data_IF_102524570263
#
_entry.id   IF_102524570263
#
_cell.length_a   1.000
_cell.length_b   1.000
_cell.length_c   1.000
_cell.angle_alpha   90.00
_cell.angle_beta   90.00
_cell.angle_gamma   90.00
#
_symmetry.space_group_name_H-M   'P 1'
#
loop_
_entity.id
_entity.type
_entity.pdbx_description
1 polymer ?
#
# COMPACT_ATOMS: atom_id res chain seq x y z
N UNK A 1 -27.71 7.33 -28.12
CA UNK A 1 -27.15 8.36 -27.30
C UNK A 1 -26.69 7.93 -26.01
N UNK A 2 -25.11 7.30 -25.89
CA UNK A 2 -24.57 7.06 -24.85
C UNK A 2 -24.12 8.49 -24.02
N UNK A 3 -23.80 8.53 -22.90
CA UNK A 3 -23.70 9.38 -21.85
C UNK A 3 -22.62 8.68 -20.60
N UNK A 4 -21.59 8.81 -20.98
CA UNK A 4 -20.62 8.23 -19.66
C UNK A 4 -20.73 9.72 -18.89
N UNK A 5 -20.52 9.16 -17.40
CA UNK A 5 -19.83 10.05 -16.23
C UNK A 5 -18.57 9.60 -15.75
N UNK A 6 -17.32 10.22 -16.55
CA UNK A 6 -16.44 9.86 -15.93
C UNK A 6 -16.32 11.62 -15.16
N UNK A 7 -15.51 10.99 -13.92
CA UNK A 7 -15.18 12.00 -13.47
C UNK A 7 -15.87 12.61 -12.24
N UNK A 8 -15.65 13.29 -11.06
CA UNK A 8 -15.11 14.07 -9.99
C UNK A 8 -14.99 13.42 -8.86
N UNK A 9 -13.91 12.58 -8.58
CA UNK A 9 -13.49 11.64 -7.35
C UNK A 9 -12.16 12.99 -6.63
N UNK A 10 -12.50 14.19 -6.24
CA UNK A 10 -11.25 14.86 -5.77
C UNK A 10 -10.81 13.91 -4.49
N UNK A 11 -9.90 12.97 -4.84
CA UNK A 11 -9.42 12.72 -3.36
C UNK A 11 -8.82 13.80 -3.30
N UNK A 12 -8.67 14.53 -2.38
CA UNK A 12 -7.90 15.15 -1.29
C UNK A 12 -6.64 14.63 -0.77
N UNK A 13 -5.36 14.07 -1.54
CA UNK A 13 -4.34 13.63 -0.94
C UNK A 13 -3.88 15.08 0.11
N UNK A 14 -4.08 14.29 1.09
CA UNK A 14 -3.15 15.34 2.15
C UNK A 14 -2.20 14.57 2.31
N UNK A 15 -1.08 15.35 1.46
CA UNK A 15 0.31 14.81 1.16
C UNK A 15 0.72 16.11 2.91
N UNK A 16 0.85 15.40 4.05
CA UNK A 16 1.16 16.51 5.10
C UNK A 16 3.10 16.17 4.61
N UNK A 17 2.76 17.61 3.82
CA UNK A 17 4.18 18.11 3.67
C UNK A 17 4.94 18.49 5.13
N UNK A 18 5.48 17.17 5.23
CA UNK A 18 6.69 17.54 6.70
C UNK A 18 7.26 17.56 6.29
N UNK A 19 7.76 18.77 5.37
CA UNK A 19 8.47 19.58 5.23
C UNK A 19 9.68 19.89 6.76
N UNK A 20 9.81 18.95 7.23
CA UNK A 20 11.26 19.37 8.19
C UNK A 20 12.37 19.20 7.66
N UNK A 21 12.28 20.55 7.46
CA UNK A 21 13.63 21.04 7.32
C UNK A 21 14.98 20.80 8.48
N UNK A 22 15.70 19.56 7.88
CA UNK A 22 16.55 19.52 8.75
C UNK A 22 16.75 20.62 8.88
N UNK A 23 17.03 21.67 9.56
CA UNK A 23 18.39 23.03 9.78
C UNK A 23 19.50 21.92 9.52
N UNK A 24 20.17 22.77 8.92
CA UNK A 24 21.57 22.39 9.26
C UNK A 24 21.80 23.02 10.92
N UNK A 25 22.02 22.25 11.62
CA UNK A 25 22.36 22.84 12.82
C UNK A 25 24.31 22.65 12.59
N UNK A 26 24.16 23.96 12.73
CA UNK A 26 25.69 24.30 12.51
C UNK A 26 26.29 23.97 14.18
N UNK A 27 26.99 23.18 13.95
CA UNK A 27 27.71 22.61 15.05
C UNK A 27 28.68 23.86 15.49
N UNK A 28 28.11 24.77 16.03
CA UNK A 28 28.73 26.12 16.65
C UNK A 28 30.19 25.15 17.31
N UNK A 29 31.18 24.65 16.70
CA UNK A 29 32.62 24.52 17.16
C UNK A 29 32.78 25.70 18.03
N UNK A 30 32.32 25.63 19.28
CA UNK A 30 32.87 26.73 20.24
C UNK A 30 34.50 26.70 19.96
N UNK A 31 34.23 27.42 19.53
CA UNK A 31 35.93 27.76 19.40
C UNK A 31 36.57 28.61 21.21
N UNK A 32 36.65 27.15 21.54
CA UNK A 32 37.33 27.19 23.05
C UNK A 32 38.51 28.16 22.98
N UNK A 33 38.54 28.68 23.71
CA UNK A 33 39.98 30.20 23.75
C UNK A 33 40.95 28.77 23.38
N UNK A 34 41.70 28.54 22.76
CA UNK A 34 42.92 27.72 22.75
C UNK A 34 43.84 29.06 22.97
N UNK A 35 44.28 29.13 24.30
CA UNK A 35 45.14 29.90 25.20
C UNK A 35 46.21 29.23 24.32
N UNK A 36 46.80 30.81 23.47
CA UNK A 36 48.16 31.02 22.72
C UNK A 36 48.93 31.30 24.06
N UNK A 37 49.33 29.53 24.72
CA UNK A 37 50.78 29.53 25.17
C UNK A 37 51.80 29.44 24.05
N UNK A 38 52.23 31.13 24.11
CA UNK A 38 53.29 31.56 23.72
C UNK A 38 54.34 31.02 24.23
N UNK A 39 54.24 30.28 22.84
CA UNK A 39 55.63 29.28 22.79
C UNK A 39 56.90 30.04 23.08
N UNK A 40 57.83 29.81 24.36
CA UNK A 40 58.54 30.97 24.57
C UNK A 40 59.35 31.06 23.57
N UNK A 41 59.95 31.93 22.76
CA UNK A 41 60.82 32.29 22.07
C UNK A 41 62.32 31.75 22.10
N UNK A 42 62.60 30.15 22.78
CA UNK A 42 63.91 30.65 23.37
C UNK A 42 64.36 30.70 22.19
N UNK A 43 65.34 32.14 22.69
CA UNK A 43 66.67 32.09 21.49
C UNK A 43 67.45 30.93 21.74
N UNK A 44 67.43 30.80 20.09
CA UNK A 44 68.85 29.25 20.27
C UNK A 44 70.12 29.52 19.86
N UNK A 45 70.68 29.55 21.21
CA UNK A 45 71.89 29.34 20.95
C UNK A 45 72.25 28.26 20.73
N UNK A 46 73.39 28.89 19.70
CA UNK A 46 74.49 27.57 18.93
C UNK A 46 75.02 27.09 19.88
N UNK A 47 75.26 25.82 20.65
CA UNK A 47 75.40 25.15 21.87
C UNK A 47 77.15 24.91 21.46
N UNK A 48 77.46 25.47 20.52
CA UNK A 48 79.02 25.13 19.82
C UNK A 48 79.81 26.08 20.31
N UNK A 49 81.14 25.83 21.50
CA UNK A 49 82.09 26.69 21.32
C UNK A 49 82.86 27.03 20.32
N UNK A 50 82.25 27.91 19.19
CA UNK A 50 82.98 28.48 18.08
C UNK A 50 84.00 30.06 17.94
N UNK A 51 84.51 29.94 19.38
CA UNK A 51 85.79 30.84 19.84
C UNK A 51 86.66 30.51 19.01
N UNK A 52 87.56 29.17 18.54
CA UNK A 52 88.31 28.70 17.86
C UNK A 52 88.58 29.05 16.28
N UNK A 53 86.96 29.63 15.51
CA UNK A 53 86.68 30.10 14.34
C UNK A 53 87.40 31.13 13.89
N UNK A 54 87.31 31.19 12.61
CA UNK A 54 87.55 32.38 12.17
C UNK A 54 86.29 33.25 11.97
N UNK A 55 86.47 34.10 12.34
CA UNK A 55 84.64 35.37 12.40
C UNK A 55 83.64 34.94 10.92
N UNK A 56 84.53 34.81 9.58
CA UNK A 56 84.00 34.34 8.44
C UNK A 56 82.66 33.36 8.67
N UNK A 57 83.90 32.04 9.44
CA UNK A 57 83.36 30.35 9.06
C UNK A 57 82.45 30.47 10.82
N UNK A 58 82.68 31.22 11.30
CA UNK A 58 81.74 31.54 12.73
C UNK A 58 80.45 31.65 12.40
N UNK A 59 80.03 33.20 11.89
CA UNK A 59 78.73 33.40 10.92
C UNK A 59 77.91 32.57 10.31
N UNK A 60 78.87 31.88 9.15
CA UNK A 60 78.19 30.80 8.34
C UNK A 60 77.58 29.74 9.20
N UNK A 61 78.70 28.76 10.31
CA UNK A 61 78.01 27.81 10.94
C UNK A 61 76.93 28.63 12.00
N UNK A 62 76.99 30.32 12.25
CA UNK A 62 75.37 30.09 13.07
C UNK A 62 74.36 30.33 12.02
N UNK A 63 74.53 31.20 11.01
CA UNK A 63 73.23 31.00 9.31
C UNK A 63 73.00 29.89 9.49
N UNK A 64 73.89 28.68 9.32
CA UNK A 64 73.44 27.54 8.37
C UNK A 64 72.52 26.98 10.32
N UNK A 65 72.85 27.04 11.11
CA UNK A 65 72.48 26.56 12.41
C UNK A 65 70.70 27.01 12.38
N UNK A 66 70.63 28.33 12.41
CA UNK A 66 69.66 29.27 12.28
C UNK A 66 68.69 28.79 11.18
N UNK A 67 69.13 28.74 10.24
CA UNK A 67 68.20 28.38 8.83
C UNK A 67 67.81 26.63 8.86
N UNK A 68 68.66 25.64 9.64
CA UNK A 68 68.16 24.25 10.21
C UNK A 68 67.23 24.25 11.20
N UNK A 69 67.38 24.93 11.87
CA UNK A 69 66.09 25.19 13.23
C UNK A 69 64.98 25.76 12.68
N UNK A 70 64.85 26.80 11.65
CA UNK A 70 63.81 27.17 11.05
C UNK A 70 62.78 26.54 10.30
N UNK A 71 63.93 25.67 9.31
CA UNK A 71 63.43 24.55 8.90
C UNK A 71 62.89 23.64 9.20
N UNK A 72 63.66 22.98 10.36
CA UNK A 72 63.32 21.83 10.93
C UNK A 72 61.79 22.11 11.67
N UNK A 73 61.28 23.53 12.36
CA UNK A 73 60.59 23.82 13.18
C UNK A 73 58.82 23.97 12.20
N UNK A 74 59.22 24.45 11.24
CA UNK A 74 58.26 24.76 9.90
C UNK A 74 57.99 23.63 9.13
N UNK A 75 58.81 22.25 9.44
CA UNK A 75 58.55 20.90 8.41
C UNK A 75 57.74 20.20 9.41
N UNK A 76 57.85 20.54 11.06
CA UNK A 76 57.50 20.18 12.22
C UNK A 76 55.54 20.44 12.31
N UNK A 77 55.64 21.80 12.20
CA UNK A 77 54.42 22.43 12.09
C UNK A 77 53.87 22.05 11.04
N UNK A 78 53.89 22.26 9.59
CA UNK A 78 53.10 21.49 8.59
C UNK A 78 52.87 20.16 8.94
N UNK A 79 54.30 19.39 9.14
CA UNK A 79 53.74 18.16 9.28
C UNK A 79 52.16 17.43 10.55
N UNK A 80 52.15 18.70 11.32
CA UNK A 80 51.32 18.48 12.24
C UNK A 80 50.00 19.12 11.65
N UNK A 81 49.57 20.14 11.07
CA UNK A 81 49.05 20.69 10.49
C UNK A 81 48.11 19.66 9.30
N UNK A 82 48.88 19.51 8.24
CA UNK A 82 49.10 17.97 7.39
C UNK A 82 48.30 17.15 8.01
N UNK A 83 48.86 16.36 9.13
CA UNK A 83 48.00 15.42 9.42
C UNK A 83 46.78 15.55 10.46
N UNK A 84 46.42 16.97 11.31
CA UNK A 84 45.16 16.98 11.58
C UNK A 84 44.03 17.42 10.44
N UNK A 85 44.72 18.01 9.65
CA UNK A 85 43.20 18.38 8.56
C UNK A 85 43.21 16.93 7.90
N UNK A 86 43.61 16.07 7.79
CA UNK A 86 43.54 14.96 7.12
C UNK A 86 42.71 13.99 7.78
N UNK A 87 43.05 13.67 9.40
CA UNK A 87 42.10 13.23 10.19
C UNK A 87 40.57 14.22 10.22
N UNK A 88 41.10 15.24 10.43
CA UNK A 88 39.22 16.32 10.23
C UNK A 88 38.26 15.84 9.29
N UNK A 89 39.22 15.54 7.71
CA UNK A 89 38.70 15.04 6.41
C UNK A 89 37.67 13.83 6.98
N UNK A 90 38.46 13.22 7.24
CA UNK A 90 38.48 11.53 7.30
C UNK A 90 37.66 11.47 8.02
N UNK A 91 36.83 11.96 9.25
CA UNK A 91 36.22 12.22 10.29
C UNK A 91 34.82 12.63 9.82
N UNK A 92 34.94 13.74 8.89
CA UNK A 92 33.44 14.24 8.58
C UNK A 92 32.98 13.37 7.21
N UNK A 93 34.34 12.78 6.66
CA UNK A 93 33.92 11.98 5.55
C UNK A 93 32.71 10.48 5.43
N UNK A 94 33.59 10.32 6.78
CA UNK A 94 32.93 9.25 7.53
C UNK A 94 31.51 9.58 8.42
N UNK A 95 31.42 10.82 8.68
CA UNK A 95 30.33 11.00 9.49
C UNK A 95 29.11 11.22 8.41
N UNK A 96 29.25 12.14 7.20
CA UNK A 96 28.38 11.70 6.41
C UNK A 96 28.06 10.13 5.74
N UNK A 97 28.89 9.60 5.24
CA UNK A 97 28.69 8.60 4.30
C UNK A 97 28.05 7.35 5.92
N UNK A 98 28.18 7.45 7.40
CA UNK A 98 27.06 6.67 8.41
C UNK A 98 26.34 7.65 8.20
N UNK A 99 25.61 8.78 8.09
CA UNK A 99 24.17 9.50 7.83
C UNK A 99 23.40 8.97 6.14
N UNK A 100 24.30 8.82 5.35
CA UNK A 100 23.97 8.63 3.54
C UNK A 100 23.20 7.09 3.83
N UNK A 101 24.46 6.18 4.77
CA UNK A 101 23.93 4.95 4.34
C UNK A 101 23.10 4.58 5.27
N UNK A 102 23.09 5.08 6.76
CA UNK A 102 21.61 4.97 7.68
C UNK A 102 20.08 5.36 6.94
N UNK A 103 20.10 6.76 6.37
CA UNK A 103 18.75 6.99 5.61
C UNK A 103 18.46 6.18 4.61
N UNK A 104 19.95 5.50 3.68
CA UNK A 104 19.32 4.35 2.72
C UNK A 104 18.86 3.24 3.48
N UNK A 105 19.13 2.59 4.21
CA UNK A 105 18.71 1.65 4.90
C UNK A 105 17.26 1.50 5.70
N UNK A 106 16.87 3.20 5.70
CA UNK A 106 15.56 3.29 6.70
C UNK A 106 14.44 3.23 5.07
N UNK A 107 14.85 3.59 3.91
CA UNK A 107 14.35 3.72 2.84
C UNK A 107 13.88 2.47 2.16
N UNK A 108 15.20 1.78 1.85
CA UNK A 108 14.90 0.51 1.86
C UNK A 108 13.88 -0.47 2.73
N UNK A 109 13.92 -0.18 4.08
CA UNK A 109 13.22 -1.00 4.78
C UNK A 109 11.74 -0.58 4.47
N UNK A 110 11.47 0.74 4.72
CA UNK A 110 10.32 1.09 4.39
C UNK A 110 9.66 1.10 2.75
N UNK A 111 10.35 1.24 2.03
CA UNK A 111 9.94 0.73 0.41
C UNK A 111 9.54 -1.04 0.61
N UNK A 112 10.58 -2.14 1.21
CA UNK A 112 10.36 -3.21 1.46
C UNK A 112 8.69 -3.77 1.95
N UNK A 113 8.71 -3.03 3.37
CA UNK A 113 7.43 -3.31 4.18
C UNK A 113 6.38 -2.60 3.57
N UNK A 114 6.26 -1.47 2.52
CA UNK A 114 5.20 -0.78 1.81
C UNK A 114 5.04 -2.22 0.89
N UNK A 115 6.06 -2.66 -0.40
CA UNK A 115 5.90 -3.50 -1.29
C UNK A 115 5.04 -5.12 -0.43
N UNK A 116 5.55 -5.45 0.64
CA UNK A 116 4.68 -6.85 1.02
C UNK A 116 3.71 -6.80 1.23
N UNK A 117 3.63 -5.35 1.80
CA UNK A 117 1.73 -4.99 2.60
C UNK A 117 1.04 -4.69 1.06
N UNK A 118 1.35 -4.15 0.29
CA UNK A 118 0.50 -4.21 -0.68
C UNK A 118 0.27 -5.30 -1.70
N UNK A 119 1.52 -5.91 -1.66
CA UNK A 119 1.29 -7.63 -2.29
C UNK A 119 0.41 -8.64 -1.80
N UNK A 120 0.25 -8.48 -0.04
CA UNK A 120 -0.74 -9.34 0.35
C UNK A 120 -1.75 -8.61 0.38
N UNK A 121 -2.22 -7.16 -0.07
CA UNK A 121 -3.53 -6.86 0.31
C UNK A 121 -4.19 -7.13 -1.59
N UNK A 122 -3.34 -7.00 -2.69
CA UNK A 122 -3.64 -7.24 -3.60
C UNK A 122 -3.94 -8.78 -4.09
N UNK A 123 -3.06 -10.06 -3.51
CA UNK A 123 -3.76 -11.32 -3.12
C UNK A 123 -4.28 -11.36 -2.11
N UNK A 124 -4.91 -10.76 -1.48
CA UNK A 124 -6.04 -11.27 -0.64
C UNK A 124 -7.72 -10.67 -1.38
N UNK A 125 -7.11 -9.41 -2.16
CA UNK A 125 -8.74 -8.89 -2.74
C UNK A 125 -8.93 -9.55 -3.90
N UNK A 126 -7.62 -10.55 -4.16
CA UNK A 126 -8.07 -11.22 -5.76
C UNK A 126 -8.49 -12.96 -5.19
N UNK A 127 -8.33 -13.58 -3.65
CA UNK A 127 -8.82 -14.49 -3.17
C UNK A 127 -10.13 -14.34 -2.86
N UNK A 128 -10.71 -12.80 -2.75
CA UNK A 128 -11.89 -12.93 -2.04
C UNK A 128 -12.69 -12.44 -3.32
N UNK A 129 -12.08 -12.09 -4.29
CA UNK A 129 -13.47 -11.44 -5.57
C UNK A 129 -13.44 -12.70 -5.83
N UNK A 130 -12.33 -13.54 -6.27
CA UNK A 130 -12.44 -15.33 -6.72
C UNK A 130 -13.57 -15.79 -5.95
N UNK A 131 -13.81 -15.96 -4.46
CA UNK A 131 -14.58 -16.26 -3.66
C UNK A 131 -15.74 -16.07 -4.06
N UNK A 132 -16.41 -14.67 -4.23
CA UNK A 132 -17.52 -13.85 -4.05
C UNK A 132 -18.26 -14.39 -5.87
N UNK A 133 -16.74 -14.55 -6.85
CA UNK A 133 -17.60 -14.71 -8.09
C UNK A 133 -18.37 -16.25 -7.96
N UNK A 134 -17.35 -17.12 -7.45
CA UNK A 134 -17.76 -18.60 -7.30
C UNK A 134 -19.02 -18.80 -6.45
N UNK A 135 -19.28 -18.26 -5.28
CA UNK A 135 -20.38 -18.10 -4.58
C UNK A 135 -21.47 -17.89 -5.86
N UNK A 136 -21.22 -16.47 -6.34
CA UNK A 136 -22.61 -16.01 -6.80
C UNK A 136 -22.56 -16.89 -8.34
N UNK A 137 -21.83 -17.63 -8.65
CA UNK A 137 -22.28 -18.84 -10.01
C UNK A 137 -23.05 -19.94 -9.46
N UNK A 138 -22.67 -20.35 -8.12
CA UNK A 138 -23.48 -21.29 -7.59
C UNK A 138 -24.83 -20.85 -7.64
N UNK A 139 -25.16 -19.77 -6.55
CA UNK A 139 -26.34 -19.43 -6.28
C UNK A 139 -27.19 -19.17 -7.65
N UNK A 140 -26.89 -18.90 -9.43
CA UNK A 140 -27.29 -18.54 -10.23
C UNK A 140 -27.79 -19.87 -10.70
N UNK A 141 -26.84 -20.69 -10.30
CA UNK A 141 -26.96 -22.58 -10.57
C UNK A 141 -28.11 -23.03 -10.12
N UNK A 142 -28.26 -22.61 -8.80
CA UNK A 142 -29.19 -23.31 -7.97
C UNK A 142 -30.82 -22.78 -8.14
N UNK A 143 -30.64 -21.22 -8.34
CA UNK A 143 -31.84 -20.34 -8.85
C UNK A 143 -32.42 -21.01 -9.96
N UNK A 144 -32.01 -21.05 -10.99
CA UNK A 144 -31.67 -21.23 -12.31
C UNK A 144 -32.61 -23.04 -12.32
N UNK A 145 -32.63 -23.64 -11.24
CA UNK A 145 -32.98 -24.99 -10.86
C UNK A 145 -34.21 -25.08 -10.59
N UNK A 146 -35.10 -24.12 -9.95
CA UNK A 146 -36.38 -23.22 -9.06
C UNK A 146 -37.40 -22.96 -9.98
N UNK A 147 -38.68 -22.75 -9.43
CA UNK A 147 -39.48 -22.15 -9.83
C UNK A 147 -39.41 -20.79 -8.84
N UNK A 148 -39.88 -19.73 -9.46
CA UNK A 148 -39.91 -18.38 -8.54
C UNK A 148 -41.56 -17.49 -8.68
N UNK A 149 -41.86 -17.24 -7.61
CA UNK A 149 -43.19 -16.89 -7.28
C UNK A 149 -42.73 -15.31 -7.98
N UNK A 150 -43.92 -14.74 -8.91
CA UNK A 150 -43.44 -14.05 -9.74
C UNK A 150 -43.77 -12.56 -9.19
N UNK A 151 -44.54 -12.80 -8.01
CA UNK A 151 -44.66 -11.12 -7.25
C UNK A 151 -43.59 -11.11 -5.74
N UNK A 152 -43.06 -12.19 -5.36
CA UNK A 152 -42.47 -11.77 -4.54
C UNK A 152 -41.08 -12.60 -4.26
N UNK A 153 -40.33 -12.83 -5.42
CA UNK A 153 -39.29 -13.74 -5.94
C UNK A 153 -38.93 -15.02 -4.78
N UNK A 154 -39.94 -15.85 -3.94
CA UNK A 154 -39.78 -17.01 -3.14
C UNK A 154 -39.85 -17.82 -4.00
N UNK A 155 -39.14 -19.12 -3.30
CA UNK A 155 -39.76 -20.43 -4.35
C UNK A 155 -41.21 -20.75 -4.53
N UNK A 156 -41.41 -20.96 -5.82
CA UNK A 156 -42.95 -20.74 -6.06
C UNK A 156 -43.66 -22.22 -5.89
N UNK A 157 -44.48 -22.64 -5.72
CA UNK A 157 -45.00 -24.04 -5.73
C UNK A 157 -46.40 -24.14 -5.83
N UNK A 158 -46.70 -23.27 -6.47
CA UNK A 158 -48.35 -23.12 -7.22
C UNK A 158 -47.67 -22.18 -8.74
N UNK A 159 -48.32 -23.49 -9.57
CA UNK A 159 -47.94 -23.68 -10.93
C UNK A 159 -49.12 -22.58 -11.03
N UNK A 160 -49.04 -21.55 -12.45
CA UNK A 160 -50.49 -21.22 -13.36
C UNK A 160 -50.37 -21.37 -14.69
N UNK A 161 -49.23 -20.12 -15.66
CA UNK A 161 -49.27 -20.94 -16.72
C UNK A 161 -47.48 -20.91 -16.69
N UNK A 162 -47.01 -20.66 -18.20
CA UNK A 162 -45.60 -20.48 -18.83
C UNK A 162 -45.03 -19.55 -18.04
N UNK A 163 -44.33 -19.42 -17.49
CA UNK A 163 -43.46 -18.31 -16.86
C UNK A 163 -44.06 -17.53 -15.44
N UNK A 164 -45.91 -18.13 -14.60
CA UNK A 164 -45.84 -17.45 -14.26
C UNK A 164 -46.30 -18.88 -13.15
N UNK A 165 -45.67 -18.28 -11.81
CA UNK A 165 -45.56 -19.13 -10.97
C UNK A 165 -45.98 -18.68 -9.35
N UNK A 166 -46.76 -19.12 -8.25
CA UNK A 166 -46.99 -18.63 -7.22
C UNK A 166 -46.35 -18.90 -5.68
N UNK A 167 -45.97 -18.30 -4.44
CA UNK A 167 -45.63 -19.44 -3.22
C UNK A 167 -47.24 -19.38 -2.57
N UNK A 168 -47.94 -18.40 -2.99
CA UNK A 168 -49.09 -18.31 -2.04
C UNK A 168 -49.87 -17.70 -2.64
N UNK A 169 -51.64 -18.47 -2.22
CA UNK A 169 -53.01 -17.50 -2.57
C UNK A 169 -52.80 -15.87 -2.86
N UNK A 170 -52.45 -15.44 -1.67
CA UNK A 170 -52.48 -14.08 -1.91
C UNK A 170 -51.61 -13.35 -2.30
N UNK A 171 -50.08 -14.03 -3.13
CA UNK A 171 -49.18 -13.76 -4.41
C UNK A 171 -49.94 -13.52 -5.72
N UNK A 172 -50.81 -14.81 -5.71
CA UNK A 172 -51.63 -14.66 -6.83
C UNK A 172 -52.54 -13.69 -6.73
N UNK A 173 -53.04 -13.63 -5.85
CA UNK A 173 -54.42 -12.72 -5.74
C UNK A 173 -54.02 -11.43 -5.67
N UNK A 174 -53.12 -10.82 -5.28
CA UNK A 174 -52.24 -9.47 -5.52
C UNK A 174 -51.91 -9.17 -6.97
N UNK A 175 -51.00 -10.49 -7.44
CA UNK A 175 -50.71 -10.23 -9.08
C UNK A 175 -52.24 -10.20 -9.94
N UNK A 176 -52.97 -11.22 -9.75
CA UNK A 176 -54.35 -11.51 -10.61
C UNK A 176 -54.60 -10.19 -11.65
N UNK A 177 -54.83 -9.02 -11.21
CA UNK A 177 -55.70 -7.62 -11.77
C UNK A 177 -54.63 -7.65 -12.79
N UNK A 178 -53.24 -7.83 -13.10
CA UNK A 178 -52.58 -7.80 -14.13
C UNK A 178 -52.85 -8.87 -14.80
N UNK A 179 -52.46 -10.17 -14.50
CA UNK A 179 -52.15 -11.10 -14.96
C UNK A 179 -53.17 -12.20 -15.51
N UNK A 180 -54.35 -11.40 -15.37
CA UNK A 180 -55.76 -11.80 -15.91
C UNK A 180 -56.09 -11.64 -17.43
N UNK A 181 -55.02 -10.75 -18.07
CA UNK A 181 -55.33 -10.51 -19.46
C UNK A 181 -54.56 -10.89 -20.56
N UNK A 182 -53.59 -11.61 -19.72
CA UNK A 182 -52.53 -12.65 -20.76
C UNK A 182 -52.14 -13.91 -20.11
N UNK A 183 -53.34 -14.46 -19.00
CA UNK A 183 -53.49 -15.92 -18.90
C UNK A 183 -53.41 -17.18 -19.99
N UNK A 184 -52.55 -17.67 -19.68
CA UNK A 184 -52.42 -18.96 -20.94
C UNK A 184 -54.00 -19.63 -20.67
N UNK A 185 -53.97 -20.08 -19.69
CA UNK A 185 -55.09 -21.21 -19.05
C UNK A 185 -56.24 -20.87 -19.42
N UNK A 186 -56.81 -19.82 -19.30
CA UNK A 186 -58.14 -19.40 -19.65
C UNK A 186 -58.26 -19.53 -21.52
N UNK A 187 -57.21 -19.54 -22.14
CA UNK A 187 -57.04 -19.82 -23.71
C UNK A 187 -57.34 -21.18 -23.82
N UNK A 188 -56.71 -22.28 -22.84
CA UNK A 188 -56.65 -23.66 -23.32
C UNK A 188 -57.75 -24.46 -23.23
N UNK A 189 -58.39 -23.96 -22.01
CA UNK A 189 -60.21 -24.25 -21.45
C UNK A 189 -61.51 -24.44 -22.79
N UNK A 190 -60.97 -23.26 -23.72
CA UNK A 190 -61.94 -23.02 -24.92
C UNK A 190 -62.08 -22.94 -26.15
N UNK A 191 -60.75 -24.22 -26.05
CA UNK A 191 -60.43 -25.25 -26.93
C UNK A 191 -60.55 -26.52 -27.20
N UNK A 192 -61.53 -27.11 -26.17
CA UNK A 192 -61.77 -28.56 -26.27
C UNK A 192 -63.27 -28.69 -26.75
N UNK A 193 -63.65 -29.34 -28.00
CA UNK A 193 -65.44 -29.26 -27.88
C UNK A 193 -66.25 -30.34 -27.40
N UNK A 194 -67.20 -29.90 -26.92
CA UNK A 194 -67.77 -29.73 -26.06
C UNK A 194 -68.90 -31.43 -26.14
N UNK A 195 -68.59 -32.16 -24.50
CA UNK A 195 -69.17 -33.28 -24.88
C UNK A 195 -69.59 -33.42 -23.09
N UNK A 196 -70.99 -32.84 -23.06
CA UNK A 196 -71.86 -33.80 -21.86
C UNK A 196 -72.33 -32.96 -20.74
N UNK A 197 -73.19 -32.44 -20.46
CA UNK A 197 -73.07 -31.60 -19.28
C UNK A 197 -73.86 -32.42 -18.41
N UNK A 198 -73.93 -32.02 -16.89
CA UNK A 198 -74.93 -32.77 -16.25
C UNK A 198 -74.89 -31.39 -14.82
N UNK A 199 -75.48 -30.77 -14.10
CA UNK A 199 -74.99 -30.18 -12.69
C UNK A 199 -75.66 -31.31 -11.56
N UNK A 200 -75.02 -30.93 -10.40
CA UNK A 200 -75.13 -31.28 -9.12
C UNK A 200 -73.84 -31.35 -8.43
N UNK A 201 -74.13 -30.60 -7.11
CA UNK A 201 -73.88 -30.88 -5.35
C UNK A 201 -73.03 -30.14 -5.21
N UNK A 202 -72.49 -29.20 -4.73
CA UNK A 202 -71.80 -28.80 -3.61
C UNK A 202 -71.62 -30.10 -2.61
N UNK A 203 -70.70 -30.41 -2.06
CA UNK A 203 -69.72 -30.55 -0.61
C UNK A 203 -68.24 -30.52 -0.38
N UNK A 204 -68.13 -29.98 0.69
CA UNK A 204 -66.67 -29.75 1.20
C UNK A 204 -65.69 -31.07 1.90
N UNK A 205 -64.47 -30.77 1.98
CA UNK A 205 -64.04 -31.22 2.92
C UNK A 205 -62.42 -32.36 2.44
N UNK A 206 -61.02 -31.54 2.56
CA UNK A 206 -60.35 -32.32 3.57
C UNK A 206 -59.86 -33.74 2.92
N UNK A 207 -58.90 -34.11 2.31
CA UNK A 207 -57.64 -34.77 2.79
C UNK A 207 -56.74 -34.93 1.93
N UNK A 208 -55.46 -34.38 2.07
CA UNK A 208 -53.81 -35.42 1.80
C UNK A 208 -53.72 -36.33 2.72
N UNK A 209 -52.96 -37.00 2.09
CA UNK A 209 -51.67 -37.35 1.68
C UNK A 209 -51.68 -38.78 0.82
N UNK A 210 -50.90 -38.71 -0.39
CA UNK A 210 -50.10 -40.09 -0.73
C UNK A 210 -48.79 -39.78 -1.49
N UNK A 211 -47.85 -40.28 -1.22
CA UNK A 211 -46.57 -40.42 -1.49
C UNK A 211 -46.26 -40.84 -2.80
N UNK A 212 -44.87 -40.71 -3.35
CA UNK A 212 -44.13 -41.46 -4.32
C UNK A 212 -44.20 -41.40 -6.01
N UNK A 213 -43.89 -41.28 -6.39
CA UNK A 213 -43.76 -41.28 -7.99
C UNK A 213 -42.82 -40.05 -8.77
N UNK A 214 -41.78 -40.12 -8.74
CA UNK A 214 -40.50 -39.93 -9.65
C UNK A 214 -40.79 -40.12 -10.85
N UNK A 215 -40.73 -38.65 -11.84
CA UNK A 215 -40.57 -39.23 -12.83
C UNK A 215 -39.64 -37.93 -13.98
N UNK A 216 -38.60 -38.39 -13.72
CA UNK A 216 -37.60 -37.70 -14.67
C UNK A 216 -37.98 -38.19 -16.22
N UNK A 217 -38.18 -37.48 -16.83
CA UNK A 217 -37.25 -37.55 -18.84
C UNK A 217 -37.54 -36.89 -19.18
N UNK A 218 -35.92 -37.02 -20.29
CA UNK A 218 -34.57 -36.17 -20.23
C UNK A 218 -35.00 -35.69 -21.57
N UNK A 219 -34.19 -34.48 -21.84
CA UNK A 219 -33.55 -33.85 -22.87
C UNK A 219 -34.03 -32.40 -23.53
#
# INVERSE_FOLDING_TARGET
MMQDPSQHGGQHDMIVDHHHGIEEEKVHLDHGDADHHNMPSQEFQCPVDLSMLDNNSRNMVIELHRQWCLDFQFSREKLLVDMTEKLHQEFLSDQQKIRTDLLTQFKEELDGTRLELESKYRETLKTEVAKVQEKHKREIQSAKKKQWCWQCENEAIYHCCWNTAYCSVECQQSHWHLHRKFCRRKKQQQSQPNGGSNPGSANTSSNAPNTSGSNQRPV
#
